data_IF_825305732033
#
_entry.id   IF_825305732033
#
_cell.length_a   1.000
_cell.length_b   1.000
_cell.length_c   1.000
_cell.angle_alpha   90.00
_cell.angle_beta   90.00
_cell.angle_gamma   90.00
#
_symmetry.space_group_name_H-M   'P 1'
#
loop_
_entity.id
_entity.type
_entity.pdbx_description
1 polymer ?
#
# COMPACT_ATOMS: atom_id res chain seq x y z
N UNK A 1 -16.45 -31.02 28.85
CA UNK A 1 -15.63 -31.81 28.69
C UNK A 1 -13.96 -31.52 28.26
N UNK A 2 -12.99 -32.37 29.05
CA UNK A 2 -11.66 -31.82 29.16
C UNK A 2 -11.07 -32.69 28.00
N UNK A 3 -9.66 -31.61 27.27
CA UNK A 3 -8.90 -32.20 26.00
C UNK A 3 -7.91 -32.64 26.71
N UNK A 4 -7.38 -34.02 26.13
CA UNK A 4 -6.50 -34.64 26.93
C UNK A 4 -5.44 -34.46 26.67
N UNK A 5 -5.16 -33.65 25.32
CA UNK A 5 -3.81 -32.87 24.52
C UNK A 5 -3.45 -31.70 25.14
N UNK A 6 -4.41 -30.72 25.09
CA UNK A 6 -3.69 -29.39 26.21
C UNK A 6 -4.31 -29.30 27.58
N UNK A 7 -5.21 -30.57 27.89
CA UNK A 7 -5.70 -30.22 29.40
C UNK A 7 -6.95 -29.44 29.66
N UNK A 8 -7.32 -28.83 28.36
CA UNK A 8 -8.45 -27.52 28.57
C UNK A 8 -9.64 -28.29 28.96
N UNK A 9 -10.48 -27.36 29.83
CA UNK A 9 -11.90 -27.62 30.59
C UNK A 9 -13.12 -26.93 28.98
N UNK A 10 -13.73 -27.54 28.42
CA UNK A 10 -15.28 -27.01 28.11
C UNK A 10 -16.43 -27.26 28.63
N UNK A 11 -16.91 -26.59 28.97
CA UNK A 11 -18.66 -27.03 29.32
C UNK A 11 -19.73 -25.93 28.66
N UNK A 12 -20.45 -26.08 27.64
CA UNK A 12 -21.68 -25.90 27.42
C UNK A 12 -22.74 -25.96 27.95
N UNK A 13 -23.58 -24.87 28.69
CA UNK A 13 -24.74 -24.67 29.34
C UNK A 13 -25.97 -23.91 28.76
N UNK A 14 -26.98 -24.90 28.25
CA UNK A 14 -28.01 -24.05 27.59
C UNK A 14 -28.89 -23.25 28.87
N UNK A 15 -29.02 -21.62 28.85
CA UNK A 15 -29.28 -20.79 29.74
C UNK A 15 -30.41 -20.53 29.94
N UNK A 16 -30.87 -19.64 28.68
CA UNK A 16 -32.28 -19.27 28.52
C UNK A 16 -32.93 -19.81 27.23
N UNK A 17 -34.23 -20.08 26.79
CA UNK A 17 -34.96 -19.73 25.56
C UNK A 17 -35.75 -18.32 25.46
N UNK A 18 -35.40 -17.45 25.19
CA UNK A 18 -36.42 -16.40 24.73
C UNK A 18 -37.53 -16.56 24.06
N UNK A 19 -38.59 -16.44 24.49
CA UNK A 19 -39.81 -16.73 23.29
C UNK A 19 -40.04 -15.69 22.36
N UNK A 20 -39.98 -15.73 21.67
CA UNK A 20 -39.83 -14.61 20.33
C UNK A 20 -41.67 -14.51 19.85
N UNK A 21 -42.02 -13.60 18.86
CA UNK A 21 -43.19 -13.55 17.85
C UNK A 21 -43.33 -14.82 17.01
N UNK A 22 -44.76 -15.83 16.90
CA UNK A 22 -44.62 -16.87 16.29
C UNK A 22 -44.11 -18.01 16.51
N UNK A 23 -43.86 -18.11 17.90
CA UNK A 23 -43.15 -19.64 18.36
C UNK A 23 -41.67 -19.72 18.03
N UNK A 24 -41.01 -18.74 17.47
CA UNK A 24 -39.78 -18.50 16.79
C UNK A 24 -38.85 -18.42 18.67
N UNK A 25 -37.72 -19.17 19.43
CA UNK A 25 -37.25 -18.80 20.14
C UNK A 25 -35.75 -18.66 19.89
N UNK A 26 -35.31 -17.69 20.34
CA UNK A 26 -33.70 -17.81 20.66
C UNK A 26 -33.41 -18.57 21.86
N UNK A 27 -32.17 -19.60 21.70
CA UNK A 27 -31.33 -20.30 22.36
C UNK A 27 -30.32 -19.72 22.64
N UNK A 28 -29.90 -19.69 24.46
CA UNK A 28 -28.64 -18.86 24.20
C UNK A 28 -28.16 -19.90 25.26
N UNK A 29 -26.96 -20.15 24.84
CA UNK A 29 -26.10 -21.12 25.29
C UNK A 29 -24.81 -20.22 25.97
N UNK A 30 -24.39 -20.46 27.31
CA UNK A 30 -23.10 -20.36 27.96
C UNK A 30 -21.91 -21.24 27.45
N UNK A 31 -21.16 -20.88 27.49
CA UNK A 31 -19.78 -21.67 26.64
C UNK A 31 -18.73 -21.08 28.21
N UNK A 32 -17.98 -22.23 28.19
CA UNK A 32 -16.40 -22.16 29.34
C UNK A 32 -15.63 -22.67 28.47
N UNK A 33 -14.44 -22.19 28.20
CA UNK A 33 -13.07 -22.66 28.14
C UNK A 33 -11.79 -22.07 29.45
N UNK A 34 -11.34 -23.27 29.37
CA UNK A 34 -10.58 -22.78 30.68
C UNK A 34 -8.94 -22.58 30.35
N UNK A 35 -8.43 -22.40 28.61
CA UNK A 35 -7.35 -22.45 28.33
C UNK A 35 -6.78 -21.09 27.85
N UNK A 36 -7.76 -20.02 28.04
CA UNK A 36 -7.32 -18.35 28.02
C UNK A 36 -6.23 -18.57 28.97
N UNK A 37 -5.81 -17.42 28.19
CA UNK A 37 -4.23 -16.68 29.05
C UNK A 37 -4.64 -15.19 30.14
N UNK A 38 -4.30 -15.29 30.99
CA UNK A 38 -4.71 -14.07 31.52
C UNK A 38 -4.39 -12.54 31.18
N UNK A 39 -3.62 -12.52 29.88
CA UNK A 39 -3.53 -11.62 29.45
C UNK A 39 -5.35 -11.48 28.32
N UNK A 40 -5.94 -12.53 28.73
CA UNK A 40 -7.24 -12.45 27.26
C UNK A 40 -8.49 -11.73 27.83
N UNK A 41 -8.77 -10.71 27.51
CA UNK A 41 -10.24 -10.14 28.09
C UNK A 41 -11.34 -10.92 28.21
N UNK A 42 -11.54 -10.10 29.54
CA UNK A 42 -13.00 -11.08 30.10
C UNK A 42 -14.01 -10.53 29.05
N UNK A 43 -15.06 -11.79 29.24
CA UNK A 43 -16.36 -11.42 28.55
C UNK A 43 -17.14 -10.50 29.90
N UNK A 44 -18.23 -9.91 29.22
CA UNK A 44 -19.20 -9.41 30.20
C UNK A 44 -19.87 -10.47 31.16
N UNK A 45 -19.82 -11.84 30.99
CA UNK A 45 -19.44 -12.85 31.72
C UNK A 45 -18.93 -13.36 32.26
N UNK A 46 -17.58 -12.72 32.57
CA UNK A 46 -16.61 -13.59 33.25
C UNK A 46 -15.19 -14.32 32.26
N UNK A 47 -14.26 -14.18 32.76
CA UNK A 47 -12.82 -14.95 31.79
C UNK A 47 -13.24 -15.78 31.46
N UNK A 48 -13.23 -16.78 30.62
CA UNK A 48 -12.80 -18.09 30.27
C UNK A 48 -14.82 -18.68 30.05
N UNK A 49 -15.58 -17.64 29.93
CA UNK A 49 -16.99 -17.57 29.58
C UNK A 49 -17.64 -16.85 28.46
N UNK A 50 -18.19 -17.23 27.66
CA UNK A 50 -18.97 -16.81 27.03
C UNK A 50 -19.84 -16.72 26.84
N UNK A 51 -21.12 -15.72 26.53
CA UNK A 51 -22.36 -15.86 26.03
C UNK A 51 -22.45 -14.62 24.79
N UNK A 52 -23.31 -15.12 23.90
CA UNK A 52 -23.72 -14.75 22.74
C UNK A 52 -24.98 -14.41 23.14
N UNK A 53 -25.58 -13.20 23.24
CA UNK A 53 -27.18 -12.75 23.26
C UNK A 53 -27.69 -11.72 21.71
N UNK A 54 -26.82 -12.11 20.37
CA UNK A 54 -26.93 -11.38 19.86
C UNK A 54 -26.32 -9.71 19.87
N UNK A 55 -25.68 -9.32 19.33
CA UNK A 55 -25.19 -7.84 19.27
C UNK A 55 -26.23 -7.36 17.84
N UNK A 56 -26.46 -5.77 18.35
CA UNK A 56 -26.61 -4.67 17.68
C UNK A 56 -25.22 -3.66 16.93
N UNK A 57 -24.08 -4.02 16.30
CA UNK A 57 -22.88 -3.07 16.16
C UNK A 57 -23.45 -1.91 15.47
N UNK A 58 -23.44 -0.60 16.22
CA UNK A 58 -23.44 0.81 16.55
C UNK A 58 -22.12 1.21 15.74
N UNK A 59 -21.80 1.61 14.61
CA UNK A 59 -21.09 2.56 14.49
C UNK A 59 -20.87 3.82 14.71
N UNK A 60 -20.75 5.07 15.49
CA UNK A 60 -20.46 6.22 15.88
C UNK A 60 -19.64 6.66 14.35
N UNK A 61 -19.96 7.35 13.60
CA UNK A 61 -19.39 8.37 12.36
C UNK A 61 -19.72 9.58 12.70
N UNK A 62 -18.26 10.30 12.53
CA UNK A 62 -18.56 11.78 12.76
C UNK A 62 -18.02 12.11 14.36
N UNK A 63 -18.06 13.51 14.01
CA UNK A 63 -17.95 13.90 15.87
C UNK A 63 -18.96 13.80 17.10
N UNK A 64 -18.27 14.03 18.13
CA UNK A 64 -19.30 13.39 19.08
C UNK A 64 -20.56 14.58 19.25
N UNK A 65 -21.26 13.97 19.29
CA UNK A 65 -22.69 14.86 19.04
C UNK A 65 -22.68 16.15 20.22
N UNK A 66 -21.93 15.88 21.38
CA UNK A 66 -21.36 17.02 22.49
C UNK A 66 -20.86 18.23 21.63
N UNK A 67 -20.49 18.51 20.20
CA UNK A 67 -19.93 19.43 19.52
C UNK A 67 -21.12 19.74 18.50
N UNK A 68 -22.41 19.69 18.57
CA UNK A 68 -23.86 20.86 18.32
C UNK A 68 -23.23 22.00 18.11
N UNK A 69 -23.31 23.04 17.51
CA UNK A 69 -23.37 23.92 17.08
C UNK A 69 -21.84 24.70 17.31
N UNK A 70 -20.47 24.04 18.08
CA UNK A 70 -19.18 24.60 18.03
C UNK A 70 -18.45 24.66 16.51
N UNK A 71 -17.79 25.89 17.08
CA UNK A 71 -16.69 25.88 15.99
C UNK A 71 -15.49 24.74 16.14
N UNK A 72 -14.99 23.71 15.28
CA UNK A 72 -13.83 22.95 15.36
C UNK A 72 -13.09 23.29 14.60
N UNK A 73 -11.85 23.81 15.24
CA UNK A 73 -10.85 24.43 14.35
C UNK A 73 -9.83 22.92 14.49
N UNK A 74 -10.05 22.58 13.10
CA UNK A 74 -9.46 21.00 12.49
C UNK A 74 -7.71 22.02 12.45
N UNK A 75 -6.76 22.13 12.93
CA UNK A 75 -5.23 22.24 12.60
C UNK A 75 -4.56 21.16 12.30
N UNK A 76 -4.42 20.90 10.95
CA UNK A 76 -3.54 19.69 9.93
C UNK A 76 -2.07 20.49 10.00
N UNK A 77 -1.24 20.04 10.65
CA UNK A 77 -0.44 20.39 10.53
C UNK A 77 0.81 19.21 10.00
N UNK A 78 0.89 19.32 8.77
CA UNK A 78 2.30 18.94 7.79
C UNK A 78 3.17 19.84 7.34
N UNK A 79 4.11 18.72 7.30
CA UNK A 79 5.25 19.44 7.22
C UNK A 79 5.08 19.86 5.77
N UNK A 80 5.64 20.72 4.85
CA UNK A 80 5.75 20.84 3.64
C UNK A 80 6.52 19.90 3.16
N UNK A 81 5.56 19.39 1.86
CA UNK A 81 6.42 18.14 1.38
C UNK A 81 7.38 18.70 -0.13
N UNK A 82 8.67 18.61 0.19
CA UNK A 82 9.40 18.90 -1.13
C UNK A 82 10.05 17.68 -1.36
N UNK A 83 10.48 17.78 -2.88
CA UNK A 83 11.73 16.95 -3.98
C UNK A 83 12.40 17.59 -4.47
N UNK A 84 13.67 16.87 -4.30
CA UNK A 84 15.19 16.83 -5.17
C UNK A 84 14.84 15.98 -5.89
N UNK A 85 15.53 16.24 -7.30
CA UNK A 85 15.56 14.67 -8.14
C UNK A 85 16.80 14.78 -8.90
N UNK A 86 18.14 14.21 -8.82
CA UNK A 86 19.21 13.94 -9.84
C UNK A 86 18.89 13.29 -11.05
N UNK A 87 19.19 13.48 -12.08
CA UNK A 87 19.18 12.53 -13.10
C UNK A 87 19.97 12.20 -14.10
N UNK A 88 20.60 11.20 -14.45
CA UNK A 88 21.98 11.03 -14.96
C UNK A 88 21.15 9.79 -16.39
N UNK A 89 21.25 10.12 -17.60
CA UNK A 89 21.04 9.88 -18.82
C UNK A 89 22.00 9.61 -19.45
N UNK A 90 22.36 8.03 -20.07
CA UNK A 90 23.65 7.78 -21.22
C UNK A 90 22.78 7.01 -22.14
N UNK A 91 23.05 7.87 -23.37
CA UNK A 91 22.21 6.71 -24.38
C UNK A 91 23.55 6.33 -25.37
N UNK A 92 23.78 4.72 -25.43
CA UNK A 92 24.60 4.28 -26.88
C UNK A 92 24.02 3.69 -28.14
N UNK A 93 23.86 3.97 -29.31
CA UNK A 93 23.44 3.60 -30.48
C UNK A 93 24.07 2.38 -31.10
N UNK A 94 23.55 1.54 -31.25
CA UNK A 94 24.29 -0.07 -31.17
C UNK A 94 24.62 -0.26 -33.18
N UNK A 95 23.51 0.87 -33.53
CA UNK A 95 23.63 0.22 -35.03
C UNK A 95 23.18 0.99 -35.96
N UNK A 96 24.33 1.88 -36.48
CA UNK A 96 23.52 3.52 -37.62
C UNK A 96 23.95 2.38 -38.66
N UNK A 97 23.29 2.27 -39.86
CA UNK A 97 22.99 2.06 -41.26
C UNK A 97 23.22 3.07 -42.46
N UNK A 98 24.42 3.49 -42.92
CA UNK A 98 24.30 4.56 -43.36
C UNK A 98 23.98 3.93 -45.41
N UNK A 99 23.49 4.69 -46.40
CA UNK A 99 23.14 3.99 -47.92
C UNK A 99 24.56 3.09 -48.56
N UNK A 100 25.78 3.68 -47.94
CA UNK A 100 26.88 2.74 -48.31
C UNK A 100 27.84 2.20 -46.70
N UNK A 101 26.91 0.81 -46.72
CA UNK A 101 27.32 0.09 -46.00
C UNK A 101 28.03 -0.28 -45.14
N UNK A 102 28.41 1.02 -44.26
CA UNK A 102 29.09 1.18 -43.02
C UNK A 102 28.41 1.24 -41.66
N UNK A 103 28.68 0.76 -40.81
CA UNK A 103 28.41 0.14 -39.85
C UNK A 103 29.22 1.44 -38.70
N UNK A 104 28.87 2.41 -38.60
CA UNK A 104 29.14 3.04 -37.46
C UNK A 104 28.50 3.31 -35.93
N UNK A 105 28.88 2.47 -34.69
CA UNK A 105 28.55 2.33 -33.38
C UNK A 105 28.91 4.21 -33.04
N UNK A 106 28.28 4.79 -32.52
CA UNK A 106 28.36 6.05 -31.67
C UNK A 106 27.68 6.20 -30.52
N UNK A 107 28.56 7.28 -29.62
CA UNK A 107 28.06 7.57 -28.56
C UNK A 107 27.43 8.84 -28.25
N UNK A 108 25.97 9.49 -28.49
CA UNK A 108 25.45 10.67 -28.15
C UNK A 108 25.40 10.52 -26.54
N UNK A 109 26.31 11.72 -26.07
CA UNK A 109 26.25 12.24 -24.89
C UNK A 109 25.73 13.76 -25.07
N UNK A 110 24.31 13.92 -25.09
CA UNK A 110 23.61 14.92 -24.99
C UNK A 110 24.08 16.38 -24.03
N UNK A 111 24.64 16.82 -23.47
CA UNK A 111 24.46 18.29 -23.30
C UNK A 111 23.53 19.05 -24.02
N UNK A 112 22.67 19.97 -23.18
CA UNK A 112 21.59 20.51 -24.11
C UNK A 112 22.59 22.05 -23.71
N UNK A 113 23.46 22.33 -24.66
CA UNK A 113 23.63 23.86 -25.25
C UNK A 113 23.22 24.76 -26.42
N UNK A 114 21.98 25.44 -25.61
CA UNK A 114 21.69 26.18 -27.55
C UNK A 114 22.60 26.61 -28.69
N UNK A 115 22.13 27.09 -29.34
CA UNK A 115 22.94 27.57 -31.00
C UNK A 115 24.09 26.76 -31.02
N UNK A 116 23.89 25.87 -32.45
CA UNK A 116 24.95 25.18 -33.36
C UNK A 116 23.77 25.06 -34.68
N UNK A 117 24.07 25.58 -35.71
CA UNK A 117 23.23 25.29 -37.07
C UNK A 117 23.23 24.19 -37.82
N UNK A 118 22.22 24.34 -38.77
CA UNK A 118 21.80 23.31 -39.32
C UNK A 118 22.59 22.62 -40.17
N UNK A 119 22.67 21.04 -40.25
CA UNK A 119 23.62 20.78 -40.55
C UNK A 119 22.30 19.00 -41.03
N UNK A 120 21.51 18.69 -41.63
CA UNK A 120 20.82 17.46 -41.46
C UNK A 120 21.59 16.04 -42.24
N UNK A 121 22.07 15.57 -41.05
CA UNK A 121 22.39 14.03 -41.35
C UNK A 121 20.98 13.59 -40.96
N UNK A 122 21.17 13.06 -42.15
CA UNK A 122 19.80 12.26 -42.51
C UNK A 122 20.43 10.48 -41.67
N UNK A 123 20.36 10.55 -40.41
CA UNK A 123 20.54 8.96 -40.17
C UNK A 123 19.28 8.30 -39.89
N UNK A 124 19.16 7.15 -40.48
CA UNK A 124 17.88 6.59 -41.50
C UNK A 124 17.96 4.88 -39.88
N UNK A 125 16.92 5.26 -39.24
CA UNK A 125 16.57 4.22 -38.52
C UNK A 125 18.22 3.89 -37.33
N UNK A 126 17.75 4.03 -35.85
CA UNK A 126 19.07 3.43 -34.85
C UNK A 126 18.23 3.04 -34.00
N UNK A 127 17.85 1.72 -33.60
CA UNK A 127 17.86 1.18 -32.31
C UNK A 127 18.85 1.63 -31.40
N UNK A 128 18.35 2.31 -30.15
CA UNK A 128 19.50 3.11 -28.90
C UNK A 128 19.08 2.13 -27.69
N UNK A 129 20.35 1.62 -27.09
CA UNK A 129 19.86 1.60 -25.56
C UNK A 129 20.37 2.76 -24.88
N UNK A 130 19.64 3.10 -24.15
CA UNK A 130 19.03 4.16 -23.13
C UNK A 130 19.41 3.62 -21.54
N UNK A 131 20.41 4.14 -20.82
CA UNK A 131 20.20 4.17 -19.20
C UNK A 131 20.29 5.11 -18.13
N UNK A 132 19.28 5.02 -17.59
CA UNK A 132 19.11 6.18 -16.58
C UNK A 132 19.18 5.90 -15.11
N UNK A 133 19.92 6.65 -14.93
CA UNK A 133 20.09 6.76 -12.89
C UNK A 133 19.09 7.87 -12.64
N UNK A 134 18.54 7.73 -11.41
CA UNK A 134 18.03 8.26 -10.55
C UNK A 134 17.52 8.59 -9.84
N UNK A 135 18.31 9.40 -9.02
CA UNK A 135 18.43 9.70 -7.28
C UNK A 135 17.11 10.85 -6.98
N UNK A 136 16.38 10.28 -6.19
CA UNK A 136 15.17 11.08 -5.54
C UNK A 136 15.27 11.39 -3.93
N UNK A 137 15.33 12.55 -3.38
CA UNK A 137 15.12 12.72 -2.21
C UNK A 137 13.89 13.80 -2.05
N UNK A 138 12.59 12.78 -1.32
CA UNK A 138 11.74 13.53 -0.55
C UNK A 138 11.82 13.23 0.97
N UNK A 139 10.98 14.48 1.62
CA UNK A 139 11.41 14.89 2.97
C UNK A 139 10.47 13.78 3.78
N UNK A 140 8.97 13.23 2.89
CA UNK A 140 8.80 12.17 3.73
C UNK A 140 9.05 11.12 3.29
N UNK A 141 9.30 9.96 2.08
CA UNK A 141 9.66 8.94 1.75
C UNK A 141 11.19 8.56 2.22
N UNK A 142 12.14 9.63 1.91
CA UNK A 142 13.30 9.21 2.22
C UNK A 142 14.33 9.40 0.53
N UNK A 143 15.20 8.27 0.58
CA UNK A 143 16.15 8.43 -0.73
C UNK A 143 15.37 6.99 -1.74
N UNK A 144 15.21 7.62 -2.53
CA UNK A 144 14.53 6.46 -3.79
C UNK A 144 15.75 6.46 -4.71
N UNK A 145 16.67 5.01 -4.80
CA UNK A 145 17.39 5.21 -6.29
C UNK A 145 17.07 4.16 -7.23
N UNK A 146 16.47 4.83 -8.59
CA UNK A 146 16.09 4.03 -9.60
C UNK A 146 16.77 4.29 -10.58
N UNK A 147 17.32 2.92 -11.21
CA UNK A 147 18.33 2.53 -12.47
C UNK A 147 17.18 1.95 -13.35
N UNK A 148 16.68 2.63 -14.73
CA UNK A 148 16.35 2.19 -15.78
C UNK A 148 17.20 1.68 -17.30
N UNK A 149 16.96 0.34 -17.89
CA UNK A 149 17.05 0.44 -19.18
C UNK A 149 15.99 0.56 -20.02
N UNK A 150 16.16 1.15 -21.32
CA UNK A 150 14.74 1.75 -22.11
C UNK A 150 15.45 1.23 -23.80
N UNK A 151 14.88 0.49 -24.73
CA UNK A 151 15.06 0.67 -25.98
C UNK A 151 14.48 1.65 -26.49
N UNK A 152 15.01 2.23 -27.32
CA UNK A 152 14.49 3.54 -28.06
C UNK A 152 14.52 3.19 -29.58
N UNK A 153 13.39 3.59 -30.88
CA UNK A 153 13.64 3.56 -31.97
C UNK A 153 13.18 5.00 -32.62
N UNK A 154 14.53 5.66 -33.05
CA UNK A 154 14.27 7.00 -33.50
C UNK A 154 13.48 6.49 -34.99
N UNK A 155 12.25 7.68 -34.77
CA UNK A 155 11.46 7.37 -35.90
C UNK A 155 12.35 8.96 -36.92
N UNK A 156 12.30 7.86 -38.24
CA UNK A 156 12.14 9.07 -39.16
C UNK A 156 11.22 10.14 -39.63
#
# INVERSE_FOLDING_TARGET
MVDPFTGNFTYNLPVVQIPGPDGGGYAMSLSYHSGGSSEEESSWVGHGWTLNPGAINTSVRGNPDSYDNTLIDVYNKTRPNWTMSGLKKTNIEVFSASEDGGSSGGTSAGAEDSDAESGAVYNKSVFGLNFSKYVRYNNYQGISKTSSIGLSKSRC
#
